data_IF_338587455569
#
_entry.id   IF_338587455569
#
_cell.length_a   1.000
_cell.length_b   1.000
_cell.length_c   1.000
_cell.angle_alpha   90.00
_cell.angle_beta   90.00
_cell.angle_gamma   90.00
#
_symmetry.space_group_name_H-M   'P 1'
#
loop_
_entity.id
_entity.type
_entity.pdbx_description
1 polymer ?
#
# COMPACT_ATOMS: atom_id res chain seq x y z
N UNK A 1 -10.92 13.51 11.32
CA UNK A 1 -10.06 14.08 10.80
C UNK A 1 -9.23 13.72 9.57
N UNK A 2 -9.46 14.82 8.77
CA UNK A 2 -9.12 14.91 7.50
C UNK A 2 -7.89 14.91 6.94
N UNK A 3 -7.55 13.71 5.95
CA UNK A 3 -6.15 13.53 5.32
C UNK A 3 -6.34 13.72 3.62
N UNK A 4 -5.18 14.72 3.39
CA UNK A 4 -5.58 14.83 2.11
C UNK A 4 -4.79 13.81 1.37
N UNK A 5 -5.41 13.19 -0.01
CA UNK A 5 -4.33 12.61 -0.56
C UNK A 5 -3.95 12.85 -1.85
N UNK A 6 -2.77 12.99 -2.66
CA UNK A 6 -2.07 13.59 -3.21
C UNK A 6 -0.97 12.63 -3.69
N UNK A 7 -0.81 12.68 -4.86
CA UNK A 7 0.42 12.46 -5.44
C UNK A 7 1.48 12.48 -4.82
N UNK A 8 2.53 11.63 -4.62
CA UNK A 8 3.73 11.83 -4.33
C UNK A 8 4.56 12.43 -5.16
N UNK A 9 5.17 13.05 -4.65
CA UNK A 9 6.56 13.64 -4.80
C UNK A 9 7.95 13.05 -4.92
N UNK A 10 8.92 13.19 -5.22
CA UNK A 10 10.45 12.85 -5.06
C UNK A 10 11.03 13.00 -3.69
N UNK A 11 10.52 14.53 -3.25
CA UNK A 11 10.90 14.84 -1.82
C UNK A 11 10.10 14.04 -0.53
N UNK A 12 9.20 13.42 -0.83
CA UNK A 12 8.32 12.20 -0.04
C UNK A 12 9.16 11.36 0.35
N UNK A 13 10.64 11.07 -0.42
CA UNK A 13 10.66 9.63 -0.46
C UNK A 13 11.14 9.47 0.90
N UNK A 14 11.60 9.83 1.64
CA UNK A 14 12.41 10.05 3.24
C UNK A 14 11.58 9.85 4.17
N UNK A 15 10.03 10.72 3.92
CA UNK A 15 9.18 10.48 4.78
C UNK A 15 8.30 8.94 4.71
N UNK A 16 8.33 8.72 3.19
CA UNK A 16 7.23 7.12 2.38
C UNK A 16 8.48 6.53 2.97
N UNK A 17 9.65 6.08 3.41
CA UNK A 17 10.34 5.28 3.90
C UNK A 17 10.56 4.95 5.27
N UNK A 18 10.47 6.17 6.15
CA UNK A 18 10.69 6.17 7.62
C UNK A 18 9.27 5.33 7.85
N UNK A 19 7.69 5.67 6.87
CA UNK A 19 6.20 5.66 7.09
C UNK A 19 6.20 3.94 7.46
N UNK A 20 7.18 3.59 6.04
CA UNK A 20 6.90 2.04 5.63
C UNK A 20 7.38 1.29 7.05
N UNK A 21 8.81 1.37 7.17
CA UNK A 21 10.29 0.96 7.72
C UNK A 21 9.23 0.76 9.49
N UNK A 22 8.48 1.89 9.92
CA UNK A 22 7.88 2.01 11.22
C UNK A 22 6.74 0.99 11.28
N UNK A 23 6.01 1.05 10.49
CA UNK A 23 4.30 0.14 10.20
C UNK A 23 4.80 -0.97 10.24
N UNK A 24 5.95 -1.75 9.22
CA UNK A 24 6.91 -3.12 9.32
C UNK A 24 7.38 -2.92 10.87
N UNK A 25 7.91 -2.89 11.06
CA UNK A 25 8.26 -3.03 13.20
C UNK A 25 7.18 -2.90 13.99
N UNK A 26 6.09 -2.84 13.55
CA UNK A 26 4.82 -2.62 14.39
C UNK A 26 3.99 -3.56 14.57
N UNK A 27 3.24 -3.12 13.27
CA UNK A 27 1.84 -3.77 12.94
C UNK A 27 1.87 -5.01 12.44
N UNK A 28 3.09 -4.93 11.70
CA UNK A 28 3.72 -6.55 10.64
C UNK A 28 4.53 -7.56 10.99
N UNK A 29 5.27 -7.02 12.46
CA UNK A 29 6.53 -7.65 12.81
C UNK A 29 6.09 -9.10 13.03
N UNK A 30 5.00 -9.53 13.10
CA UNK A 30 4.28 -10.67 13.72
C UNK A 30 4.26 -11.72 12.42
N UNK A 31 4.13 -11.14 11.07
CA UNK A 31 3.54 -11.67 10.05
C UNK A 31 5.00 -11.96 8.93
N UNK A 32 5.85 -11.58 9.40
CA UNK A 32 7.10 -11.53 9.00
C UNK A 32 8.58 -12.07 9.69
N UNK A 33 9.20 -13.05 9.09
CA UNK A 33 10.72 -13.31 9.60
C UNK A 33 11.25 -12.06 9.41
N UNK A 34 12.38 -12.13 10.37
CA UNK A 34 12.95 -10.69 10.72
C UNK A 34 14.07 -10.40 9.60
N UNK A 35 14.47 -12.03 9.00
CA UNK A 35 14.69 -11.78 7.89
C UNK A 35 14.14 -10.83 6.17
N UNK A 36 12.89 -11.38 6.25
CA UNK A 36 12.07 -10.27 5.46
C UNK A 36 11.77 -9.33 5.58
N UNK A 37 11.65 -8.69 7.25
CA UNK A 37 11.67 -7.83 7.72
C UNK A 37 13.21 -6.42 7.40
N UNK A 38 13.64 -7.09 7.58
CA UNK A 38 15.54 -6.72 6.92
C UNK A 38 15.48 -6.23 5.67
N UNK A 39 15.17 -7.43 5.00
CA UNK A 39 15.12 -6.97 3.19
C UNK A 39 13.87 -5.71 2.83
N UNK A 40 13.19 -6.08 3.62
CA UNK A 40 11.84 -4.42 3.13
C UNK A 40 12.54 -3.68 3.84
N UNK A 41 13.06 -2.98 4.28
CA UNK A 41 13.93 -2.08 4.85
C UNK A 41 14.95 -1.28 3.79
N UNK A 42 15.86 -2.74 3.61
CA UNK A 42 16.60 -2.48 2.57
C UNK A 42 15.54 -1.95 0.83
N UNK A 43 14.62 -2.37 0.43
CA UNK A 43 14.30 -2.22 -0.35
C UNK A 43 13.19 -0.65 -0.29
N UNK A 44 13.18 -0.16 0.97
CA UNK A 44 12.60 1.15 0.97
C UNK A 44 13.51 1.54 1.38
N UNK A 45 14.51 1.75 1.46
CA UNK A 45 15.32 3.04 1.66
C UNK A 45 14.97 3.90 1.18
N UNK A 46 15.57 5.52 1.36
CA UNK A 46 14.91 6.45 0.52
C UNK A 46 15.49 6.39 -0.87
N UNK A 47 16.75 5.94 -1.23
CA UNK A 47 16.74 5.76 -2.36
C UNK A 47 16.36 4.81 -3.61
N UNK A 48 15.95 3.77 -2.43
CA UNK A 48 14.85 3.02 -3.15
C UNK A 48 13.35 3.35 -3.49
N UNK A 49 13.17 4.37 -2.37
CA UNK A 49 11.43 4.83 -2.76
C UNK A 49 11.56 5.51 -3.87
N UNK A 50 12.99 6.53 -3.89
CA UNK A 50 12.91 7.44 -5.11
C UNK A 50 13.07 6.44 -6.56
N UNK A 51 13.50 5.73 -6.68
CA UNK A 51 13.38 4.69 -7.51
C UNK A 51 12.07 3.78 -8.15
N UNK A 52 11.23 3.83 -6.63
CA UNK A 52 9.58 3.32 -6.89
C UNK A 52 8.97 4.40 -7.50
N UNK A 53 9.31 5.86 -7.07
CA UNK A 53 8.80 6.88 -7.50
C UNK A 53 8.69 7.09 -9.16
N UNK A 54 9.85 6.94 -9.57
CA UNK A 54 9.94 6.77 -10.73
C UNK A 54 9.17 5.76 -12.21
N UNK A 55 8.63 4.51 -11.12
CA UNK A 55 8.15 3.33 -12.02
C UNK A 55 6.73 3.33 -11.33
N UNK A 56 6.28 3.66 -10.46
CA UNK A 56 4.61 3.83 -10.35
C UNK A 56 4.10 4.81 -9.91
N UNK A 57 2.96 4.84 -10.32
CA UNK A 57 1.79 5.53 -9.42
C UNK A 57 1.82 5.95 -7.53
N UNK A 58 2.27 7.03 -7.09
CA UNK A 58 2.62 6.25 -6.08
C UNK A 58 1.62 7.88 -5.54
N UNK A 59 0.72 7.20 -4.18
CA UNK A 59 -0.25 8.44 -3.40
C UNK A 59 0.25 8.16 -2.20
N UNK A 60 0.03 9.35 -1.40
CA UNK A 60 0.52 9.77 0.14
C UNK A 60 -1.29 10.38 0.88
N UNK A 61 -0.97 9.86 1.67
CA UNK A 61 -1.83 10.74 2.83
C UNK A 61 -1.57 11.64 3.58
N UNK A 62 -1.68 12.58 3.02
CA UNK A 62 -0.89 14.14 4.39
C UNK A 62 -2.07 14.56 5.56
N UNK A 63 -1.24 14.06 6.89
CA UNK A 63 -2.30 14.94 7.61
C UNK A 63 -1.45 16.02 8.53
N UNK A 64 -1.82 17.32 9.14
CA UNK A 64 -1.06 18.30 9.61
C UNK A 64 0.27 18.25 9.13
N UNK A 65 0.31 18.43 7.82
CA UNK A 65 1.89 18.44 7.26
C UNK A 65 2.70 16.86 7.12
N UNK A 66 1.87 16.09 7.77
CA UNK A 66 2.99 14.68 7.55
C UNK A 66 2.62 13.80 6.92
N UNK A 67 3.27 13.06 6.53
CA UNK A 67 2.97 11.61 5.33
C UNK A 67 2.54 10.44 6.68
N UNK A 68 0.84 10.41 6.63
CA UNK A 68 0.51 9.51 7.78
C UNK A 68 -0.23 7.83 6.89
N UNK A 69 0.19 7.89 5.45
CA UNK A 69 -0.22 6.49 4.57
C UNK A 69 0.64 7.00 3.32
N UNK A 70 0.58 5.64 2.33
CA UNK A 70 0.55 5.30 1.32
C UNK A 70 0.69 4.63 0.77
N UNK A 71 -0.14 4.09 -0.37
CA UNK A 71 -0.54 3.32 -1.38
C UNK A 71 -0.02 3.57 -3.09
N UNK A 72 0.33 2.53 -3.94
CA UNK A 72 1.30 2.81 -5.02
C UNK A 72 0.26 1.70 -6.49
N UNK A 73 0.44 2.18 -7.16
CA UNK A 73 -0.22 0.99 -8.16
C UNK A 73 0.81 1.28 -9.61
N UNK A 74 1.20 -0.05 -9.78
CA UNK A 74 1.82 -0.83 -10.65
C UNK A 74 1.28 -1.69 -11.74
N UNK A 75 0.92 -0.54 -12.98
CA UNK A 75 -0.50 -1.60 -13.96
C UNK A 75 -1.66 -1.42 -13.34
N UNK A 76 -2.07 -2.75 -12.87
CA UNK A 76 -3.34 -3.05 -12.26
C UNK A 76 -2.96 -3.68 -10.67
N UNK A 77 -1.59 -3.50 -10.74
CA UNK A 77 -1.13 -4.36 -9.33
C UNK A 77 -1.10 -3.04 -8.33
N UNK A 78 -2.06 -3.25 -6.87
CA UNK A 78 -1.74 -2.65 -5.93
C UNK A 78 -0.50 -3.28 -4.94
N UNK A 79 0.21 -1.93 -4.85
CA UNK A 79 1.58 -2.14 -4.22
C UNK A 79 2.06 -1.04 -2.93
N UNK A 80 2.96 -1.11 -1.78
CA UNK A 80 3.02 -0.40 -0.63
C UNK A 80 2.34 0.08 -0.30
N UNK A 81 0.83 -0.61 0.18
CA UNK A 81 -0.12 0.23 1.11
C UNK A 81 0.20 0.04 2.85
N UNK A 82 0.46 1.33 3.25
CA UNK A 82 0.92 1.08 4.65
C UNK A 82 0.48 2.61 5.22
N UNK A 83 0.09 2.64 6.28
CA UNK A 83 -0.86 3.64 6.83
C UNK A 83 -0.29 3.84 8.20
N UNK A 84 0.08 4.35 9.29
CA UNK A 84 0.71 4.76 10.12
C UNK A 84 -0.09 4.25 11.48
N UNK A 85 0.36 3.57 12.22
CA UNK A 85 -0.86 2.99 13.41
C UNK A 85 -1.32 3.32 13.96
N UNK A 86 -0.79 4.96 14.69
CA UNK A 86 -1.86 5.58 15.47
C UNK A 86 -2.99 6.24 14.76
N UNK A 87 -2.98 5.77 13.27
CA UNK A 87 -3.62 6.62 11.93
C UNK A 87 -4.69 4.88 11.41
N UNK A 88 -4.30 3.93 11.92
CA UNK A 88 -4.77 2.76 11.29
C UNK A 88 -6.08 2.93 12.29
N UNK A 89 -6.97 2.53 11.24
CA UNK A 89 -8.69 2.31 11.71
C UNK A 89 -9.36 3.08 11.73
N UNK A 90 -8.68 4.59 11.03
CA UNK A 90 -9.30 5.49 11.12
C UNK A 90 -9.70 5.83 9.35
N UNK A 91 -9.86 5.14 8.73
CA UNK A 91 -9.93 5.57 7.40
C UNK A 91 -8.71 5.73 6.23
N UNK A 92 -8.10 6.05 7.05
CA UNK A 92 -6.81 6.65 5.37
C UNK A 92 -6.65 5.56 4.92
N UNK A 93 -6.28 3.91 4.88
CA UNK A 93 -6.26 3.00 4.31
C UNK A 93 -7.31 2.87 2.84
N UNK A 94 -8.74 3.30 3.35
CA UNK A 94 -9.57 3.04 2.60
C UNK A 94 -10.04 4.58 1.72
N UNK A 95 -9.24 5.77 1.81
CA UNK A 95 -9.20 6.83 1.40
C UNK A 95 -8.29 6.38 0.39
N UNK A 96 -6.82 6.11 0.54
CA UNK A 96 -6.15 5.21 -0.63
C UNK A 96 -6.39 4.75 -1.30
N UNK A 97 -7.05 3.93 -1.06
CA UNK A 97 -7.31 2.67 -2.13
C UNK A 97 -8.36 3.32 -2.82
N UNK A 98 -9.65 4.17 -2.26
CA UNK A 98 -10.48 5.12 -3.67
C UNK A 98 -9.92 5.91 -4.73
N UNK A 99 -8.72 6.40 -3.60
CA UNK A 99 -8.04 7.23 -5.14
C UNK A 99 -7.19 5.79 -5.98
N UNK A 100 -6.26 5.22 -5.60
CA UNK A 100 -6.17 4.26 -6.60
C UNK A 100 -7.16 3.24 -7.47
N UNK A 101 -8.36 3.20 -7.09
CA UNK A 101 -9.27 2.78 -7.88
C UNK A 101 -9.94 3.56 -8.79
N UNK A 102 -9.70 5.06 -8.63
CA UNK A 102 -10.17 6.17 -9.12
C UNK A 102 -9.49 6.64 -10.50
N UNK A 103 -8.17 6.60 -10.05
CA UNK A 103 -6.90 6.27 -11.25
C UNK A 103 -6.99 4.89 -12.30
N UNK A 104 -6.57 3.96 -11.56
CA UNK A 104 -7.16 2.83 -12.18
C UNK A 104 -8.29 2.83 -13.48
N UNK A 105 -9.43 3.56 -12.92
CA UNK A 105 -10.50 3.17 -13.96
C UNK A 105 -10.62 4.29 -14.82
N UNK A 106 -9.47 5.64 -14.39
CA UNK A 106 -9.24 6.70 -15.44
C UNK A 106 -8.45 5.71 -16.49
N UNK A 107 -7.52 5.04 -15.94
CA UNK A 107 -6.73 4.38 -16.89
C UNK A 107 -7.41 3.42 -18.09
N UNK A 108 -8.34 3.26 -17.75
CA UNK A 108 -9.18 1.90 -18.26
C UNK A 108 -8.42 0.57 -18.04
N UNK A 109 -8.33 1.08 -16.92
CA UNK A 109 -7.77 -1.12 -15.73
C UNK A 109 -9.19 -0.92 -15.33
N UNK A 110 -10.28 -2.20 -15.78
CA UNK A 110 -11.46 -2.43 -14.76
C UNK A 110 -11.30 -3.58 -13.42
N UNK A 111 -10.03 -3.49 -13.41
CA UNK A 111 -9.29 -5.20 -12.33
C UNK A 111 -7.90 -4.65 -11.78
N UNK A 112 -8.25 -4.80 -10.29
CA UNK A 112 -7.08 -4.55 -9.54
C UNK A 112 -6.43 -6.00 -8.56
N UNK A 113 -5.58 -6.23 -8.74
CA UNK A 113 -4.96 -7.31 -7.68
C UNK A 113 -3.82 -6.87 -7.11
N UNK A 114 -3.84 -7.70 -5.46
CA UNK A 114 -3.00 -6.82 -3.96
C UNK A 114 -2.40 -7.96 -4.00
N UNK A 115 -1.09 -8.25 -4.13
CA UNK A 115 -0.21 -9.20 -2.59
C UNK A 115 -0.63 -8.81 -1.21
N UNK A 116 -1.83 -9.47 -0.52
CA UNK A 116 -1.55 -8.85 0.59
C UNK A 116 -1.37 -9.76 1.36
N UNK A 117 -1.03 -9.23 2.56
CA UNK A 117 -0.09 -9.96 3.86
C UNK A 117 -1.61 -10.41 4.42
N UNK A 118 -1.04 -11.55 5.50
CA UNK A 118 -2.53 -12.23 6.00
C UNK A 118 -3.35 -11.23 7.37
N UNK A 119 -2.70 -10.52 7.82
CA UNK A 119 -3.26 -9.64 8.60
C UNK A 119 -4.32 -8.45 7.88
N UNK A 120 -3.79 -8.08 6.64
CA UNK A 120 -4.64 -7.16 5.80
C UNK A 120 -5.82 -7.77 4.92
N UNK A 121 -5.84 -9.07 4.60
CA UNK A 121 -6.64 -10.07 4.22
C UNK A 121 -8.12 -9.72 4.83
N UNK A 122 -8.09 -9.02 5.70
CA UNK A 122 -9.75 -8.32 6.26
C UNK A 122 -9.74 -7.02 5.78
N UNK A 123 -9.18 -5.97 5.93
CA UNK A 123 -8.85 -4.61 4.96
C UNK A 123 -9.18 -5.34 3.78
N UNK A 124 -8.96 -5.65 2.77
CA UNK A 124 -8.91 -6.05 1.63
C UNK A 124 -10.38 -6.86 1.06
N UNK A 125 -10.70 -7.35 1.71
CA UNK A 125 -12.18 -8.25 2.06
C UNK A 125 -13.04 -7.20 2.36
N UNK A 126 -13.15 -6.21 3.01
CA UNK A 126 -14.26 -5.47 3.17
C UNK A 126 -13.68 -4.11 2.50
N UNK A 127 -13.10 -4.22 1.24
CA UNK A 127 -13.33 -3.36 0.31
C UNK A 127 -13.56 -4.24 -1.22
N UNK A 128 -14.09 -5.33 -0.99
CA UNK A 128 -14.79 -6.35 -1.88
C UNK A 128 -13.73 -7.26 -2.50
N UNK A 129 -12.19 -6.75 -2.08
CA UNK A 129 -10.79 -7.83 -3.19
C UNK A 129 -11.67 -9.30 -2.28
N UNK A 130 -11.48 -10.67 -3.25
CA UNK A 130 -11.34 -11.99 -2.77
C UNK A 130 -10.53 -12.67 -3.69
N UNK A 131 -10.30 -13.34 -2.40
CA UNK A 131 -8.37 -14.36 -2.47
C UNK A 131 -8.50 -15.10 -3.80
N UNK A 132 -7.60 -15.12 -4.24
CA UNK A 132 -8.13 -16.12 -5.50
C UNK A 132 -6.49 -17.22 -5.66
N UNK A 133 -5.53 -17.20 -4.90
CA UNK A 133 -4.37 -18.05 -4.55
C UNK A 133 -3.45 -17.41 -3.37
N UNK A 134 -2.88 -18.30 -2.71
CA UNK A 134 -1.93 -18.06 -1.95
C UNK A 134 -0.51 -18.16 -2.84
N UNK A 135 0.45 -17.47 -2.15
CA UNK A 135 1.95 -17.10 -2.93
C UNK A 135 2.58 -17.28 -1.77
N UNK A 136 3.70 -18.30 -2.21
CA UNK A 136 5.00 -18.37 -1.34
C UNK A 136 6.49 -17.57 -1.92
N UNK A 137 7.03 -16.74 -1.08
CA UNK A 137 8.46 -16.46 -1.54
C UNK A 137 9.76 -16.80 -0.49
N UNK A 138 9.55 -17.62 -0.59
CA UNK A 138 10.49 -18.74 0.63
C UNK A 138 9.55 -18.88 1.87
N UNK A 139 9.44 -17.94 2.91
CA UNK A 139 8.76 -18.40 4.24
C UNK A 139 7.93 -17.64 4.54
N UNK A 140 7.78 -16.65 3.45
CA UNK A 140 6.51 -15.24 3.08
C UNK A 140 5.27 -15.76 2.34
N UNK A 141 4.35 -16.15 3.74
CA UNK A 141 2.93 -16.07 2.30
C UNK A 141 2.53 -15.12 2.54
N UNK A 142 2.19 -14.77 0.98
CA UNK A 142 1.21 -13.66 0.81
C UNK A 142 -0.31 -14.41 0.11
N UNK A 143 -1.10 -13.74 0.41
CA UNK A 143 -2.28 -13.77 -0.35
C UNK A 143 -2.83 -12.70 -1.63
N UNK A 144 -2.76 -13.39 -3.39
CA UNK A 144 -2.99 -13.27 -3.81
C UNK A 144 -4.31 -12.42 -4.16
N UNK A 145 -5.40 -11.30 -4.06
CA UNK A 145 -6.58 -10.63 -4.19
C UNK A 145 -6.89 -10.08 -5.03
N UNK A 146 -7.86 -10.12 -5.84
CA UNK A 146 -7.95 -9.31 -6.62
C UNK A 146 -10.04 -8.74 -6.43
N UNK A 147 -9.91 -7.14 -7.03
CA UNK A 147 -11.50 -7.10 -7.14
C UNK A 147 -11.74 -6.22 -8.52
N UNK A 148 -12.78 -6.57 -9.05
CA UNK A 148 -13.48 -6.05 -10.23
C UNK A 148 -13.76 -4.73 -9.73
N UNK A 149 -13.38 -3.34 -10.89
CA UNK A 149 -13.74 -2.06 -10.97
C UNK A 149 -15.42 -1.96 -11.53
N UNK A 150 -16.37 -1.09 -11.31
CA UNK A 150 -17.45 -0.61 -12.20
C UNK A 150 -16.78 0.82 -11.94
N UNK A 151 -17.03 0.87 -13.53
CA UNK A 151 -17.02 2.48 -13.38
C UNK A 151 -18.57 2.75 -13.11
N UNK A 152 -18.61 4.39 -12.07
CA UNK A 152 -19.38 4.77 -11.85
C UNK A 152 -20.49 5.08 -12.86
N UNK A 153 -22.04 4.82 -12.75
CA UNK A 153 -23.11 4.99 -13.81
C UNK A 153 -23.05 5.99 -14.66
#
# INVERSE_FOLDING_TARGET
MDCEIRPAHEQDADAISRLIIATLQTSNAQDYPAAVIAQVRQNFSPHAVRQLLSKRQVWVAQAAGEIVGTASLDGQVVRSVFVAPERQGQGVGRQLMAELERQALSAGITQLTVPSSITAEGFYANLGFRTLREQYHGEERTLIMQRELTPPL
#
